data_IF_369090408935
#
_entry.id   IF_369090408935
#
_cell.length_a   1.000
_cell.length_b   1.000
_cell.length_c   1.000
_cell.angle_alpha   90.00
_cell.angle_beta   90.00
_cell.angle_gamma   90.00
#
_symmetry.space_group_name_H-M   'P 1'
#
loop_
_entity.id
_entity.type
_entity.pdbx_description
1 polymer ?
#
# COMPACT_ATOMS: atom_id res chain seq x y z
N UNK A 1 -15.47 28.63 5.24
CA UNK A 1 -14.21 27.93 4.81
C UNK A 1 -15.15 26.41 5.10
N UNK A 2 -14.56 25.70 3.63
CA UNK A 2 -14.61 24.16 3.83
C UNK A 2 -14.08 23.30 4.87
N UNK A 3 -15.42 22.47 5.79
CA UNK A 3 -14.38 22.11 6.68
C UNK A 3 -13.75 20.90 6.03
N UNK A 4 -12.07 20.42 6.60
CA UNK A 4 -11.13 19.18 6.09
C UNK A 4 -11.26 18.09 7.02
N UNK A 5 -11.78 16.87 6.73
CA UNK A 5 -12.14 15.53 7.50
C UNK A 5 -10.74 15.01 6.99
N UNK A 6 -9.71 14.39 8.07
CA UNK A 6 -9.00 12.99 7.91
C UNK A 6 -9.53 11.95 8.30
N UNK A 7 -9.45 11.23 7.45
CA UNK A 7 -10.03 9.54 7.44
C UNK A 7 -9.17 8.74 7.62
N UNK A 8 -8.68 8.10 8.50
CA UNK A 8 -7.64 7.02 8.47
C UNK A 8 -8.55 5.76 8.32
N UNK A 9 -7.91 4.64 7.02
CA UNK A 9 -8.89 3.49 6.61
C UNK A 9 -7.53 2.44 7.62
N UNK A 10 -7.63 1.60 8.35
CA UNK A 10 -6.37 0.54 9.21
C UNK A 10 -6.67 -0.48 7.53
N UNK A 11 -5.15 -1.29 7.76
CA UNK A 11 -5.78 -2.53 7.27
C UNK A 11 -6.76 -3.98 7.15
N UNK A 12 -6.92 -3.94 8.85
CA UNK A 12 -8.76 -4.87 8.76
C UNK A 12 -9.57 -4.18 8.38
N UNK A 13 -9.71 -2.49 8.29
CA UNK A 13 -10.73 -2.24 7.39
C UNK A 13 -10.94 -2.39 6.04
N UNK A 14 -9.57 -1.97 5.45
CA UNK A 14 -9.09 -2.81 4.02
C UNK A 14 -9.93 -4.04 3.79
N UNK A 15 -9.69 -4.97 4.51
CA UNK A 15 -10.07 -6.10 4.59
C UNK A 15 -9.18 -6.74 3.59
N UNK A 16 -9.47 -8.30 3.87
CA UNK A 16 -8.50 -9.38 2.67
C UNK A 16 -8.83 -9.46 1.64
N UNK A 17 -7.49 -8.74 0.83
CA UNK A 17 -7.57 -8.59 -0.38
C UNK A 17 -8.36 -7.70 -1.02
N UNK A 18 -8.63 -6.56 -0.08
CA UNK A 18 -9.53 -5.36 -0.71
C UNK A 18 -11.24 -5.83 -0.44
N UNK A 19 -11.73 -6.28 0.26
CA UNK A 19 -13.07 -6.90 0.22
C UNK A 19 -13.86 -5.65 0.60
N UNK A 20 -13.12 -4.84 1.38
CA UNK A 20 -13.92 -4.05 2.05
C UNK A 20 -13.86 -2.47 1.73
N UNK A 21 -12.81 -2.66 0.34
CA UNK A 21 -12.85 -1.12 -0.52
C UNK A 21 -14.27 -0.18 -1.07
N UNK A 22 -15.17 -1.08 -1.34
CA UNK A 22 -16.71 -0.71 -1.42
C UNK A 22 -17.14 0.06 -0.29
N UNK A 23 -16.87 -0.24 0.56
CA UNK A 23 -17.84 0.51 2.00
C UNK A 23 -17.33 1.48 2.54
N UNK A 24 -15.54 2.03 2.11
CA UNK A 24 -14.87 3.17 2.41
C UNK A 24 -14.99 3.51 1.43
N UNK A 25 -15.26 2.99 0.16
CA UNK A 25 -15.41 4.73 -0.89
C UNK A 25 -16.95 5.10 -0.34
N UNK A 26 -17.93 4.42 -0.15
CA UNK A 26 -19.45 4.71 0.37
C UNK A 26 -18.84 5.62 1.33
N UNK A 27 -17.89 5.43 2.52
CA UNK A 27 -17.60 6.20 3.81
C UNK A 27 -17.10 7.71 3.14
N UNK A 28 -16.25 7.54 2.19
CA UNK A 28 -15.49 8.80 1.50
C UNK A 28 -16.39 9.72 1.27
N UNK A 29 -17.18 9.27 0.04
CA UNK A 29 -18.54 10.00 -0.82
C UNK A 29 -19.37 10.39 -0.01
N UNK A 30 -19.73 9.51 1.57
CA UNK A 30 -20.76 10.26 1.78
C UNK A 30 -20.05 11.11 3.36
N UNK A 31 -18.55 11.59 3.39
CA UNK A 31 -17.75 12.86 4.14
C UNK A 31 -17.64 13.72 3.22
N UNK A 32 -17.20 13.32 1.83
CA UNK A 32 -16.96 14.78 0.73
C UNK A 32 -18.10 15.00 0.67
N UNK A 33 -19.79 15.20 0.95
CA UNK A 33 -20.74 15.91 0.75
C UNK A 33 -20.64 17.50 1.51
N UNK A 34 -20.08 17.30 2.85
CA UNK A 34 -19.90 18.28 3.20
C UNK A 34 -18.35 18.86 3.80
N UNK A 35 -17.53 18.41 3.48
CA UNK A 35 -16.32 18.30 3.31
C UNK A 35 -15.29 18.16 2.62
N UNK A 36 -13.65 18.65 2.07
CA UNK A 36 -13.28 18.19 1.86
C UNK A 36 -12.44 16.83 2.83
N UNK A 37 -11.12 15.66 2.34
CA UNK A 37 -11.57 14.41 2.91
C UNK A 37 -9.74 14.19 2.48
N UNK A 38 -9.19 14.30 3.31
CA UNK A 38 -7.89 13.53 2.96
C UNK A 38 -7.96 12.25 3.83
N UNK A 39 -7.87 11.02 3.05
CA UNK A 39 -8.00 10.15 3.37
C UNK A 39 -6.15 9.05 3.71
N UNK A 40 -6.28 8.68 4.72
CA UNK A 40 -5.08 7.99 5.04
C UNK A 40 -5.06 6.57 4.83
N UNK A 41 -4.72 5.64 4.68
CA UNK A 41 -4.54 4.11 4.50
C UNK A 41 -3.45 3.36 4.52
N UNK A 42 -3.72 2.66 5.84
CA UNK A 42 -2.58 1.18 5.91
C UNK A 42 -2.65 0.21 5.06
N UNK A 43 -1.37 -0.63 5.05
CA UNK A 43 -1.26 -1.79 3.94
C UNK A 43 -2.30 -2.61 4.44
N UNK A 44 -2.79 -3.34 3.18
CA UNK A 44 -3.78 -4.39 3.59
C UNK A 44 -3.77 -5.31 3.72
N UNK A 45 -4.56 -6.40 4.35
CA UNK A 45 -4.50 -8.11 4.59
C UNK A 45 -5.02 -8.74 3.53
N UNK A 46 -4.36 -10.23 3.85
CA UNK A 46 -4.63 -11.41 2.76
C UNK A 46 -4.66 -12.61 3.51
N UNK A 47 -4.53 -13.47 2.82
CA UNK A 47 -4.75 -14.62 3.68
C UNK A 47 -3.47 -15.53 2.77
N UNK A 48 -3.04 -15.34 4.14
CA UNK A 48 -1.71 -16.78 4.08
C UNK A 48 -1.87 -18.08 4.58
N UNK A 49 -2.01 -19.48 4.29
CA UNK A 49 -2.59 -20.68 5.03
C UNK A 49 -3.45 -20.53 5.52
N UNK A 50 -5.31 -19.93 5.49
CA UNK A 50 -6.11 -20.03 6.10
C UNK A 50 -6.13 -18.29 7.04
N UNK A 51 -4.95 -18.15 7.35
CA UNK A 51 -4.51 -17.14 8.40
C UNK A 51 -4.58 -15.82 7.80
N UNK A 52 -5.42 -14.96 8.17
CA UNK A 52 -5.11 -12.97 7.69
C UNK A 52 -4.46 -12.58 8.38
N UNK A 53 -3.35 -11.94 7.20
CA UNK A 53 -1.83 -11.10 7.60
C UNK A 53 -2.22 -10.10 6.95
N UNK A 54 -1.19 -9.49 7.80
CA UNK A 54 -0.99 -7.85 7.33
C UNK A 54 0.23 -7.79 6.23
N UNK A 55 0.04 -7.30 5.29
CA UNK A 55 0.84 -7.56 4.17
C UNK A 55 2.66 -6.52 4.77
N UNK A 56 2.40 -5.78 5.64
CA UNK A 56 3.33 -5.16 6.24
C UNK A 56 4.10 -6.25 6.96
N UNK A 57 3.17 -6.87 7.58
CA UNK A 57 4.18 -8.45 8.62
C UNK A 57 4.35 -9.29 7.52
N UNK A 58 3.97 -9.56 6.39
CA UNK A 58 4.71 -10.71 4.82
C UNK A 58 6.17 -9.89 4.97
N UNK A 59 5.42 -8.70 4.47
CA UNK A 59 7.41 -7.73 3.97
C UNK A 59 8.45 -7.61 5.05
N UNK A 60 8.16 -7.90 6.37
CA UNK A 60 8.91 -8.00 7.65
C UNK A 60 9.06 -9.48 7.39
N UNK A 61 8.93 -10.29 6.69
CA UNK A 61 9.23 -12.15 7.01
C UNK A 61 9.91 -11.93 5.57
N UNK A 62 9.71 -11.42 4.64
CA UNK A 62 10.42 -11.53 3.31
C UNK A 62 12.02 -10.76 3.97
N UNK A 63 11.82 -9.53 4.35
CA UNK A 63 13.30 -9.32 4.98
C UNK A 63 14.01 -9.95 6.03
N UNK A 64 13.57 -10.70 6.59
CA UNK A 64 14.58 -11.49 7.50
C UNK A 64 14.78 -12.64 6.58
N UNK A 65 14.12 -13.27 5.73
CA UNK A 65 14.49 -14.43 4.92
C UNK A 65 15.60 -13.42 4.09
N UNK A 66 15.60 -12.56 3.69
CA UNK A 66 16.85 -11.56 2.80
C UNK A 66 17.94 -11.64 3.90
N UNK A 67 17.79 -11.60 4.21
CA UNK A 67 18.78 -11.20 5.75
C UNK A 67 19.60 -12.12 5.47
N UNK A 68 18.80 -13.44 5.92
CA UNK A 68 19.26 -14.86 5.88
C UNK A 68 19.95 -15.70 4.48
N UNK A 69 20.01 -14.96 3.41
CA UNK A 69 20.55 -15.21 2.20
C UNK A 69 19.89 -16.16 1.91
N UNK A 70 18.68 -15.81 1.58
CA UNK A 70 16.73 -16.48 1.26
C UNK A 70 16.54 -15.65 -0.30
N UNK A 71 16.09 -16.51 -0.97
CA UNK A 71 15.14 -16.02 -2.48
C UNK A 71 13.83 -15.84 -1.85
N UNK A 72 13.17 -14.78 -1.70
CA UNK A 72 11.87 -14.53 -1.59
C UNK A 72 11.62 -14.33 -2.46
N UNK A 73 10.15 -15.19 -3.00
CA UNK A 73 9.33 -14.52 -4.15
C UNK A 73 8.59 -13.44 -3.38
N UNK A 74 7.90 -12.38 -4.47
CA UNK A 74 6.92 -11.43 -4.14
C UNK A 74 5.41 -12.00 -4.58
N UNK A 75 5.44 -13.18 -4.56
CA UNK A 75 3.98 -13.58 -5.26
C UNK A 75 2.82 -13.21 -4.21
N UNK A 76 2.93 -13.40 -2.81
CA UNK A 76 1.62 -12.85 -1.96
C UNK A 76 1.20 -11.32 -2.03
N UNK A 77 2.55 -10.65 -2.27
CA UNK A 77 2.29 -9.38 -2.49
C UNK A 77 1.50 -8.87 -3.84
N UNK A 78 2.02 -9.49 -4.75
CA UNK A 78 1.41 -9.00 -6.00
C UNK A 78 0.00 -9.49 -6.14
N UNK A 79 -0.28 -10.90 -6.11
CA UNK A 79 -1.66 -11.47 -5.90
C UNK A 79 -2.53 -10.48 -4.72
N UNK A 80 -2.19 -10.09 -3.79
CA UNK A 80 -2.93 -9.26 -2.98
C UNK A 80 -3.30 -8.10 -3.78
N UNK A 81 -2.16 -6.93 -4.66
CA UNK A 81 -2.78 -6.29 -5.23
C UNK A 81 -3.16 -6.29 -6.51
N UNK A 82 -2.94 -7.56 -7.23
CA UNK A 82 -3.82 -8.08 -8.34
C UNK A 82 -5.35 -8.15 -8.31
N UNK A 83 -5.60 -8.93 -7.14
CA UNK A 83 -7.12 -8.56 -6.50
C UNK A 83 -7.38 -7.34 -5.93
N UNK A 84 -7.08 -6.71 -5.63
CA UNK A 84 -7.44 -5.44 -5.33
C UNK A 84 -7.81 -4.00 -6.53
N UNK A 85 -6.68 -4.93 -8.10
CA UNK A 85 -6.59 -4.22 -9.08
C UNK A 85 -7.68 -4.44 -9.99
N UNK A 86 -8.86 -5.75 -9.36
CA UNK A 86 -10.09 -6.17 -10.10
C UNK A 86 -11.28 -4.92 -10.00
N UNK A 87 -10.86 -3.90 -8.85
CA UNK A 87 -11.86 -2.72 -8.28
C UNK A 87 -11.36 -1.30 -9.45
N UNK A 88 -10.44 -1.66 -10.06
CA UNK A 88 -10.48 -0.26 -11.21
C UNK A 88 -10.61 -0.31 -12.61
N UNK A 89 -11.19 0.52 -12.86
CA UNK A 89 -11.99 0.30 -14.15
C UNK A 89 -10.58 0.18 -15.16
N UNK A 90 -11.42 -0.29 -16.25
CA UNK A 90 -10.60 -0.53 -17.73
C UNK A 90 -9.81 0.44 -17.83
N UNK A 91 -10.25 1.97 -17.90
CA UNK A 91 -9.17 3.11 -18.56
C UNK A 91 -8.06 3.17 -17.89
N UNK A 92 -8.35 2.71 -16.16
CA UNK A 92 -7.01 3.28 -15.46
C UNK A 92 -6.28 1.90 -14.50
N UNK A 93 -6.40 0.60 -15.13
CA UNK A 93 -6.03 -0.87 -14.71
C UNK A 93 -4.21 -0.58 -15.49
N UNK A 94 -4.04 -0.41 -16.42
CA UNK A 94 -2.81 -0.64 -17.18
C UNK A 94 -1.78 0.31 -16.36
N UNK A 95 -1.91 1.77 -15.94
CA UNK A 95 -1.40 2.74 -15.41
C UNK A 95 -1.47 2.33 -13.94
N UNK A 96 -2.48 1.97 -13.02
CA UNK A 96 -2.35 1.08 -11.62
C UNK A 96 -1.54 -0.23 -12.13
N UNK A 97 -1.50 -0.57 -12.55
CA UNK A 97 -0.77 -1.96 -12.73
C UNK A 97 0.99 -1.74 -12.90
N UNK A 98 1.06 -0.94 -13.58
CA UNK A 98 2.45 -0.37 -13.63
C UNK A 98 2.78 0.28 -12.35
N UNK A 99 2.02 0.48 -11.67
CA UNK A 99 2.38 1.62 -10.26
C UNK A 99 2.77 0.10 -9.36
N UNK A 100 2.12 -0.85 -9.54
CA UNK A 100 1.90 -1.87 -8.40
C UNK A 100 3.71 -2.71 -9.19
N UNK A 101 3.56 -3.09 -10.24
CA UNK A 101 4.55 -3.25 -10.73
C UNK A 101 5.98 -2.43 -9.83
N UNK A 102 6.43 -1.51 -10.76
CA UNK A 102 7.49 -0.39 -10.13
C UNK A 102 7.29 -0.53 -8.12
N UNK A 103 6.20 -0.30 -7.75
CA UNK A 103 6.53 -0.52 -6.49
C UNK A 103 7.42 -1.76 -5.61
N UNK A 104 6.41 -3.02 -6.69
CA UNK A 104 7.51 -4.42 -6.23
C UNK A 104 8.96 -4.75 -6.52
N UNK A 105 9.05 -3.86 -7.32
CA UNK A 105 10.52 -3.95 -8.28
C UNK A 105 11.59 -3.16 -7.21
N UNK A 106 11.04 -2.13 -6.21
CA UNK A 106 11.67 -1.77 -5.53
C UNK A 106 11.50 -2.31 -4.35
N UNK A 107 10.35 -2.83 -3.94
CA UNK A 107 10.82 -3.68 -3.08
C UNK A 107 11.80 -4.78 -3.07
N UNK A 108 11.36 -5.00 -4.15
CA UNK A 108 12.76 -6.77 -5.09
C UNK A 108 14.18 -5.88 -5.06
N UNK A 109 14.28 -4.51 -4.62
CA UNK A 109 16.11 -3.85 -5.03
C UNK A 109 16.34 -4.08 -3.36
N UNK A 110 15.38 -3.50 -2.63
CA UNK A 110 15.73 -3.21 -1.26
C UNK A 110 16.00 -4.55 -0.32
N UNK A 111 15.50 -5.80 -1.13
CA UNK A 111 15.03 -7.21 -0.41
C UNK A 111 16.49 -7.71 -1.01
N UNK A 112 16.83 -7.44 -1.98
CA UNK A 112 18.67 -7.85 -2.24
C UNK A 112 19.53 -7.08 -1.74
N UNK A 113 19.36 -6.06 -1.27
CA UNK A 113 20.05 -5.18 -0.89
C UNK A 113 20.37 -5.46 0.90
N UNK A 114 19.26 -5.83 1.54
CA UNK A 114 19.09 -6.65 2.91
C UNK A 114 19.71 -8.02 2.61
N UNK A 115 19.83 -8.87 1.73
CA UNK A 115 20.61 -9.73 1.44
C UNK A 115 22.16 -9.86 1.54
N UNK A 116 22.63 -8.86 0.55
CA UNK A 116 24.13 -8.97 0.40
C UNK A 116 24.55 -8.24 1.58
N UNK A 117 23.84 -7.73 2.29
CA UNK A 117 24.38 -6.86 3.82
C UNK A 117 24.28 -7.88 4.84
N UNK A 118 23.46 -8.83 4.56
CA UNK A 118 22.86 -9.69 5.67
C UNK A 118 22.62 -8.87 6.54
N UNK A 119 21.81 -8.18 6.78
CA UNK A 119 21.40 -6.81 7.57
C UNK A 119 19.80 -6.18 6.88
N UNK A 120 18.78 -6.74 8.26
CA UNK A 120 17.57 -5.99 7.60
C UNK A 120 16.94 -4.85 8.31
N UNK A 121 17.54 -3.78 8.41
CA UNK A 121 17.35 -2.37 9.38
C UNK A 121 17.40 -1.34 8.35
N UNK A 122 16.81 -0.28 9.56
CA UNK A 122 17.03 1.36 9.01
C UNK A 122 15.92 1.36 7.92
N UNK A 123 16.77 2.00 6.57
CA UNK A 123 16.47 2.73 5.31
C UNK A 123 15.76 1.51 4.58
N UNK A 124 16.56 0.01 4.52
CA UNK A 124 16.22 -0.91 4.03
C UNK A 124 14.91 -1.39 4.53
N UNK A 125 14.54 -1.78 5.73
CA UNK A 125 13.38 -1.93 6.44
C UNK A 125 12.74 -1.32 5.70
N UNK A 126 12.29 0.19 5.96
CA UNK A 126 11.52 1.64 6.10
C UNK A 126 11.15 1.03 4.43
N UNK A 127 12.28 0.98 3.51
CA UNK A 127 11.73 1.21 2.31
C UNK A 127 10.68 0.28 1.95
N UNK A 128 11.21 -1.04 2.01
CA UNK A 128 10.64 -2.52 1.69
C UNK A 128 9.38 -2.47 2.35
N UNK A 129 8.78 -1.80 3.76
CA UNK A 129 7.48 -1.85 3.99
C UNK A 129 6.69 -0.95 3.89
N UNK A 130 7.20 0.51 3.34
CA UNK A 130 6.64 1.33 2.80
C UNK A 130 6.31 1.15 1.23
N UNK A 131 7.09 0.55 0.35
CA UNK A 131 6.58 0.17 -1.09
C UNK A 131 5.88 -0.90 -0.93
N UNK A 132 5.70 -1.71 -0.56
CA UNK A 132 5.17 -2.86 -0.01
C UNK A 132 3.73 -2.72 0.32
N UNK A 133 3.47 -1.96 1.22
CA UNK A 133 2.06 -1.85 2.17
C UNK A 133 1.88 -0.15 1.91
N UNK A 134 2.02 0.39 2.46
CA UNK A 134 1.11 2.25 2.64
C UNK A 134 1.12 2.63 1.12
N UNK A 135 2.53 3.25 0.74
CA UNK A 135 2.91 3.73 -0.56
C UNK A 135 2.16 3.31 -1.36
N UNK A 136 2.15 1.89 -1.70
CA UNK A 136 1.58 0.96 -2.99
C UNK A 136 0.13 1.70 -3.14
N UNK A 137 -0.48 1.00 -1.58
CA UNK A 137 -1.91 1.13 -1.09
C UNK A 137 -2.39 2.21 -1.47
N UNK A 138 -1.47 3.93 -0.98
CA UNK A 138 -2.02 4.67 -1.24
C UNK A 138 -2.19 5.40 -3.16
N UNK A 139 -1.15 5.16 -3.57
CA UNK A 139 -1.91 5.30 -5.28
C UNK A 139 -3.00 4.14 -5.80
N UNK A 140 -2.74 2.98 -5.12
CA UNK A 140 -3.75 1.63 -5.83
C UNK A 140 -5.35 2.79 -5.55
N UNK A 141 -5.31 3.11 -4.05
CA UNK A 141 -6.65 3.97 -3.31
C UNK A 141 -7.19 5.13 -4.57
N UNK A 142 -6.07 6.29 -4.93
CA UNK A 142 -6.15 6.79 -6.35
C UNK A 142 -6.79 6.70 -7.21
N UNK A 143 -6.61 5.35 -8.10
CA UNK A 143 -7.38 4.81 -8.81
C UNK A 143 -8.53 4.22 -8.68
N UNK A 144 -8.45 3.71 -7.62
CA UNK A 144 -10.29 3.03 -7.15
C UNK A 144 -10.65 4.13 -6.97
N UNK A 145 -10.89 5.32 -7.00
CA UNK A 145 -11.42 6.67 -6.06
C UNK A 145 -11.78 7.14 -7.24
N UNK A 146 -10.84 7.45 -8.25
CA UNK A 146 -11.25 7.38 -9.59
C UNK A 146 -12.08 7.21 -10.34
N UNK A 147 -12.06 5.61 -10.61
CA UNK A 147 -13.11 4.81 -11.15
C UNK A 147 -14.52 4.97 -10.26
N UNK A 148 -14.44 5.45 -9.55
CA UNK A 148 -15.99 5.48 -8.90
C UNK A 148 -16.29 7.45 -9.03
N UNK A 149 -15.74 7.84 -9.88
CA UNK A 149 -15.91 9.20 -9.87
C UNK A 149 -15.43 10.11 -8.70
N UNK A 150 -14.58 9.80 -7.95
CA UNK A 150 -13.69 11.06 -6.79
C UNK A 150 -12.99 11.46 -7.84
N UNK A 151 -13.06 12.78 -7.68
CA UNK A 151 -11.44 13.23 -8.12
C UNK A 151 -10.79 13.27 -6.75
N UNK A 152 -9.57 12.57 -6.87
CA UNK A 152 -8.65 12.28 -5.79
C UNK A 152 -7.29 12.17 -6.32
N UNK A 153 -6.43 12.66 -5.60
CA UNK A 153 -4.75 12.41 -5.98
C UNK A 153 -4.28 12.09 -5.09
N UNK A 154 -3.33 11.38 -5.02
CA UNK A 154 -2.16 10.80 -4.17
C UNK A 154 -1.26 11.88 -3.46
N UNK A 155 -0.69 11.85 -2.54
CA UNK A 155 0.10 12.58 -2.14
C UNK A 155 1.60 12.03 -1.88
N UNK A 156 2.69 12.07 -3.24
CA UNK A 156 3.79 11.28 -3.59
C UNK A 156 4.56 11.63 -2.00
N UNK A 157 5.44 10.97 -1.67
CA UNK A 157 6.27 11.02 -0.64
C UNK A 157 7.30 12.00 -0.50
N UNK A 158 8.01 12.56 -1.53
CA UNK A 158 8.55 13.75 -1.76
C UNK A 158 7.98 14.97 -0.97
N UNK A 159 6.49 14.99 -1.24
CA UNK A 159 5.72 16.00 -0.69
C UNK A 159 5.24 15.77 0.48
N UNK A 160 5.44 14.69 0.98
CA UNK A 160 4.82 14.79 2.67
C UNK A 160 5.32 15.81 3.56
N UNK A 161 4.22 16.54 4.51
CA UNK A 161 4.44 17.68 4.92
C UNK A 161 5.31 16.86 6.72
N UNK A 162 5.54 15.76 6.25
CA UNK A 162 6.29 15.27 7.74
C UNK A 162 7.17 14.53 7.17
N UNK A 163 8.19 15.33 8.31
CA UNK A 163 9.56 15.40 8.26
C UNK A 163 9.73 14.76 9.85
N UNK A 164 10.89 13.68 9.65
CA UNK A 164 11.23 12.90 10.67
C UNK A 164 13.01 13.04 10.87
N UNK A 165 13.15 12.91 12.06
CA UNK A 165 14.79 12.72 11.86
C UNK A 165 15.71 11.56 11.25
N UNK A 166 16.82 11.42 11.74
CA UNK A 166 17.51 10.11 11.66
C UNK A 166 17.78 8.48 11.92
N UNK A 167 16.73 8.74 12.76
CA UNK A 167 16.77 7.57 13.43
C UNK A 167 15.92 6.45 13.20
N UNK A 168 16.36 5.69 12.45
CA UNK A 168 15.68 4.24 12.07
C UNK A 168 16.07 3.21 13.01
#
# INVERSE_FOLDING_TARGET
MNSVVIAKFGGSTIGVDGTSIPVIIQRINSLSKNAKVIAVFSAPLTNVEGKHRSLTDIALDLGKRAENGEISDLIILRKTYEKILELVDSEFQEKCKTIIDDCLDKVRTELEKAKEKKEFTDEVRSKTLAFSGEILMSHVMEYILQSNGIKSKVVGLDNWPIITDSNI
#
